data_IF_252222770492
#
_entry.id   IF_252222770492
#
_cell.length_a   1.000
_cell.length_b   1.000
_cell.length_c   1.000
_cell.angle_alpha   90.00
_cell.angle_beta   90.00
_cell.angle_gamma   90.00
#
_symmetry.space_group_name_H-M   'P 1'
#
loop_
_entity.id
_entity.type
_entity.pdbx_description
1 polymer ?
#
# COMPACT_ATOMS: atom_id res chain seq x y z
N UNK A 1 -7.64 18.69 20.98
CA UNK A 1 -6.41 17.40 20.60
C UNK A 1 -5.31 18.16 19.43
N UNK A 2 -4.19 17.47 19.81
CA UNK A 2 -2.89 17.52 19.17
C UNK A 2 -2.58 15.68 19.15
N UNK A 3 -2.65 15.58 17.43
CA UNK A 3 -2.52 14.42 17.43
C UNK A 3 -0.70 14.21 16.92
N UNK A 4 -0.12 13.56 17.67
CA UNK A 4 1.44 13.48 17.16
C UNK A 4 1.95 12.52 16.45
N UNK A 5 0.69 11.64 15.94
CA UNK A 5 1.22 10.91 14.82
C UNK A 5 0.30 9.89 14.31
N UNK A 6 0.18 8.76 13.46
CA UNK A 6 -1.20 8.41 12.69
C UNK A 6 -0.43 6.72 12.51
N UNK A 7 -1.37 5.78 12.67
CA UNK A 7 -0.51 4.94 12.04
C UNK A 7 -1.97 3.97 11.21
N UNK A 8 -2.21 3.85 10.42
CA UNK A 8 -3.49 3.27 9.62
C UNK A 8 -3.14 1.32 10.06
N UNK A 9 -4.46 0.75 10.00
CA UNK A 9 -4.14 -0.90 10.80
C UNK A 9 -5.52 -1.22 9.49
N UNK A 10 -4.55 -2.33 8.83
CA UNK A 10 -5.01 -2.84 7.82
C UNK A 10 -5.64 -4.29 8.12
N UNK A 11 -6.42 -5.01 7.86
CA UNK A 11 -6.81 -6.36 8.30
C UNK A 11 -6.56 -7.32 6.89
N UNK A 12 -5.75 -8.16 7.06
CA UNK A 12 -5.33 -8.77 6.33
C UNK A 12 -5.35 -10.35 6.86
N UNK A 13 -5.45 -11.25 5.64
CA UNK A 13 -6.09 -12.74 5.88
C UNK A 13 -5.11 -13.72 6.24
N UNK A 14 -2.95 -13.12 6.34
CA UNK A 14 -2.55 -13.92 6.61
C UNK A 14 -1.46 -12.68 7.38
N UNK A 15 -1.09 -13.00 8.51
CA UNK A 15 0.09 -12.01 8.48
C UNK A 15 1.50 -12.41 7.91
N UNK A 16 1.62 -13.81 8.07
CA UNK A 16 2.82 -14.34 7.38
C UNK A 16 3.15 -13.67 5.94
N UNK A 17 1.93 -13.95 5.35
CA UNK A 17 2.02 -13.34 3.44
C UNK A 17 2.06 -11.88 3.40
N UNK A 18 0.88 -10.75 4.25
CA UNK A 18 1.36 -9.51 4.04
C UNK A 18 2.53 -9.07 4.89
N UNK A 19 3.28 -9.90 5.50
CA UNK A 19 4.92 -8.98 5.18
C UNK A 19 5.90 -9.60 4.50
N UNK A 20 5.31 -10.72 3.79
CA UNK A 20 6.31 -11.66 2.11
C UNK A 20 6.06 -10.35 1.39
N UNK A 21 4.54 -9.94 0.98
CA UNK A 21 3.62 -8.77 0.18
C UNK A 21 4.80 -7.93 0.56
N UNK A 22 4.64 -6.84 1.54
CA UNK A 22 5.52 -5.87 1.26
C UNK A 22 6.51 -5.68 1.39
N UNK A 23 7.59 -7.00 1.56
CA UNK A 23 8.74 -6.93 1.82
C UNK A 23 9.24 -7.02 0.57
N UNK A 24 8.52 -7.55 -0.25
CA UNK A 24 8.78 -7.56 -1.68
C UNK A 24 8.91 -5.84 -2.08
N UNK A 25 7.98 -5.03 -2.44
CA UNK A 25 8.10 -3.77 -2.35
C UNK A 25 9.03 -3.36 -1.82
N UNK A 26 10.16 -3.35 -1.02
CA UNK A 26 11.10 -3.17 -0.09
C UNK A 26 10.60 -1.96 1.59
N UNK A 27 9.44 -2.72 1.47
CA UNK A 27 8.88 -2.65 3.54
C UNK A 27 9.62 -3.57 3.80
N UNK A 28 10.26 -3.18 5.39
CA UNK A 28 10.40 -3.92 6.48
C UNK A 28 9.63 -4.28 7.63
N UNK A 29 9.31 -5.71 7.95
CA UNK A 29 8.67 -6.21 9.23
C UNK A 29 9.41 -5.36 10.29
N UNK A 30 8.55 -4.77 10.84
CA UNK A 30 9.29 -3.86 12.17
C UNK A 30 9.31 -4.67 13.25
N UNK A 31 8.20 -5.62 13.79
CA UNK A 31 7.96 -5.91 14.78
C UNK A 31 6.26 -7.45 14.69
N UNK A 32 6.42 -8.10 15.71
CA UNK A 32 5.09 -9.02 15.18
C UNK A 32 4.64 -9.37 17.25
N UNK A 33 3.35 -9.49 16.88
CA UNK A 33 2.81 -9.88 18.74
C UNK A 33 1.78 -11.32 18.77
N UNK A 34 1.72 -11.83 19.26
CA UNK A 34 0.50 -12.72 19.38
C UNK A 34 1.49 -14.46 19.28
N UNK A 35 0.59 -15.72 19.84
CA UNK A 35 1.10 -16.48 20.03
C UNK A 35 0.20 -17.36 19.57
N UNK A 36 -0.11 -17.84 18.32
CA UNK A 36 0.66 -17.57 17.25
C UNK A 36 0.69 -15.85 16.73
N UNK A 37 1.91 -15.57 16.19
CA UNK A 37 1.42 -14.01 15.65
C UNK A 37 0.32 -13.66 15.06
N UNK A 38 -0.56 -12.41 15.39
CA UNK A 38 -1.91 -12.08 14.94
C UNK A 38 -1.70 -10.57 14.78
N UNK A 39 -0.52 -9.51 14.82
CA UNK A 39 -0.49 -8.52 14.82
C UNK A 39 0.62 -7.98 14.76
N UNK A 40 0.85 -6.85 14.23
CA UNK A 40 2.60 -6.99 13.57
C UNK A 40 2.64 -5.49 13.00
N UNK A 41 3.84 -5.13 12.67
CA UNK A 41 4.04 -3.81 11.84
C UNK A 41 5.15 -4.19 10.77
N UNK A 42 4.63 -3.03 9.70
CA UNK A 42 5.84 -2.87 8.70
C UNK A 42 6.09 -1.63 8.25
N UNK A 43 7.34 -1.05 7.58
CA UNK A 43 7.89 0.39 7.88
C UNK A 43 8.56 0.87 6.42
N UNK A 44 8.49 1.69 6.13
CA UNK A 44 9.11 2.37 5.26
C UNK A 44 9.77 3.45 5.20
N UNK A 45 11.18 3.98 5.52
CA UNK A 45 11.29 5.37 5.64
C UNK A 45 10.71 5.50 7.66
N UNK A 46 9.64 6.60 7.66
CA UNK A 46 9.93 6.84 8.67
C UNK A 46 8.21 6.59 8.50
N UNK A 47 7.45 5.84 7.42
CA UNK A 47 6.11 5.95 7.82
C UNK A 47 5.97 4.12 8.35
N UNK A 48 4.68 3.91 9.00
CA UNK A 48 4.62 2.39 10.00
C UNK A 48 3.33 1.95 9.17
N UNK A 49 2.56 0.99 9.29
CA UNK A 49 1.09 0.13 8.75
C UNK A 49 1.32 -0.88 9.98
N UNK A 50 0.50 -0.36 10.60
CA UNK A 50 -0.18 -2.03 11.18
C UNK A 50 -0.81 -2.95 10.46
N UNK A 51 -0.66 -4.48 10.69
CA UNK A 51 -1.38 -5.33 9.92
C UNK A 51 -1.90 -6.48 11.16
N UNK A 52 -3.47 -6.96 11.12
CA UNK A 52 -4.08 -6.89 12.28
C UNK A 52 -4.30 -8.27 11.13
N UNK A 53 -4.61 -9.74 11.33
CA UNK A 53 -4.57 -11.06 10.73
C UNK A 53 -6.34 -10.99 11.17
N UNK A 54 -7.30 -11.27 10.58
CA UNK A 54 -8.97 -11.08 11.08
C UNK A 54 -9.28 -10.37 11.82
N UNK A 55 -8.67 -9.55 12.38
CA UNK A 55 -9.38 -8.34 12.98
C UNK A 55 -10.04 -7.22 12.55
N UNK A 56 -9.26 -6.66 13.02
CA UNK A 56 -9.58 -4.91 12.76
C UNK A 56 -9.97 -4.45 11.37
N UNK A 57 -11.25 -3.84 10.84
CA UNK A 57 -11.00 -3.37 9.75
C UNK A 57 -11.85 -3.91 8.66
N UNK A 58 -12.23 -3.65 7.47
CA UNK A 58 -12.58 -4.45 6.38
C UNK A 58 -11.44 -4.93 5.72
N UNK A 59 -11.93 -6.27 4.88
CA UNK A 59 -11.12 -6.44 3.69
C UNK A 59 -11.89 -6.51 2.27
N UNK A 60 -11.56 -6.45 1.17
CA UNK A 60 -11.96 -6.91 0.09
C UNK A 60 -11.91 -8.16 -0.44
N UNK A 61 -12.23 -8.81 -0.99
CA UNK A 61 -11.53 -9.83 -1.95
C UNK A 61 -10.69 -9.76 -2.73
N UNK A 62 -10.60 -10.77 -3.62
CA UNK A 62 -9.24 -10.30 -4.68
C UNK A 62 -10.19 -9.30 -6.21
N UNK A 63 -9.17 -8.59 -6.51
CA UNK A 63 -9.82 -7.36 -6.69
C UNK A 63 -10.15 -7.49 -8.57
N UNK A 64 -10.70 -7.48 -9.13
CA UNK A 64 -10.50 -7.21 -10.62
C UNK A 64 -9.78 -6.41 -11.12
N UNK A 65 -8.71 -6.47 -12.24
CA UNK A 65 -7.60 -5.94 -12.66
C UNK A 65 -8.22 -4.69 -13.56
N UNK A 66 -9.72 -4.35 -13.17
CA UNK A 66 -10.16 -3.08 -13.96
C UNK A 66 -8.86 -1.94 -13.41
N UNK A 67 -8.86 -1.23 -14.44
CA UNK A 67 -7.89 0.20 -14.17
C UNK A 67 -9.17 1.31 -14.15
N UNK A 68 -8.89 2.03 -12.70
CA UNK A 68 -9.69 3.41 -12.12
C UNK A 68 -10.38 2.88 -11.74
N UNK A 69 -10.94 1.51 -10.54
CA UNK A 69 -12.16 1.20 -10.28
C UNK A 69 -12.05 2.13 -8.42
N UNK A 70 -12.09 3.54 -8.38
CA UNK A 70 -12.14 4.46 -7.43
C UNK A 70 -13.22 4.12 -6.14
N UNK A 71 -13.57 3.00 -6.31
CA UNK A 71 -14.66 2.53 -5.54
C UNK A 71 -14.81 1.07 -4.96
N UNK A 72 -13.52 0.57 -5.28
CA UNK A 72 -13.22 -0.66 -5.23
C UNK A 72 -12.41 -0.88 -4.11
N UNK A 73 -12.07 -1.86 -3.22
CA UNK A 73 -11.33 -2.59 -2.77
C UNK A 73 -12.22 -1.60 -1.38
N UNK A 74 -10.76 -1.96 -0.02
CA UNK A 74 -11.38 -1.76 1.26
C UNK A 74 -10.71 -0.39 1.91
N UNK A 75 -9.69 -0.50 1.68
CA UNK A 75 -9.17 0.44 2.17
C UNK A 75 -8.06 1.52 1.50
N UNK A 76 -7.92 2.55 0.90
CA UNK A 76 -7.25 3.38 0.30
C UNK A 76 -6.58 4.18 0.84
N UNK A 77 -5.12 4.30 0.51
CA UNK A 77 -4.41 5.37 1.04
C UNK A 77 -2.92 5.31 0.01
N UNK A 78 -2.64 7.08 0.43
CA UNK A 78 -1.25 7.17 -0.14
C UNK A 78 -0.22 7.25 0.23
N UNK A 79 0.73 6.32 -1.12
CA UNK A 79 2.15 6.49 -0.45
C UNK A 79 3.09 7.40 -1.48
N UNK A 80 3.83 8.42 -0.93
CA UNK A 80 4.54 9.79 -1.25
C UNK A 80 5.90 9.35 -1.62
N UNK A 81 6.27 9.09 -2.63
CA UNK A 81 7.83 9.24 -3.07
C UNK A 81 8.21 10.51 -3.52
N UNK A 82 9.95 10.68 -3.37
CA UNK A 82 10.17 11.44 -3.72
C UNK A 82 9.78 12.43 -5.25
N UNK A 83 10.02 11.41 -6.19
CA UNK A 83 10.50 11.88 -7.48
C UNK A 83 8.90 11.46 -8.42
N UNK A 84 8.54 11.79 -9.43
CA UNK A 84 7.86 10.85 -10.45
C UNK A 84 8.58 9.80 -11.28
N UNK A 85 10.32 9.88 -11.31
CA UNK A 85 10.72 9.09 -11.46
C UNK A 85 10.37 7.37 -10.73
N UNK A 86 10.62 7.80 -9.35
CA UNK A 86 10.27 6.29 -8.43
C UNK A 86 9.23 5.82 -8.40
N UNK A 87 7.70 6.95 -8.88
CA UNK A 87 6.55 6.04 -9.35
C UNK A 87 7.03 5.34 -10.33
N UNK A 88 7.50 5.46 -11.50
CA UNK A 88 7.48 4.53 -12.86
C UNK A 88 7.96 3.50 -11.98
N UNK A 89 9.42 3.75 -11.49
CA UNK A 89 10.25 2.23 -10.93
C UNK A 89 9.17 1.11 -9.71
N UNK A 90 8.63 1.85 -9.33
CA UNK A 90 7.32 1.29 -8.33
C UNK A 90 6.55 0.46 -9.05
N UNK A 91 5.89 1.11 -10.48
CA UNK A 91 5.17 0.64 -11.44
C UNK A 91 5.78 -0.93 -11.92
N UNK A 92 7.01 -0.68 -12.22
CA UNK A 92 7.49 -1.78 -12.82
C UNK A 92 8.16 -2.15 -12.12
N UNK A 93 8.62 -2.53 -11.10
CA UNK A 93 8.82 -3.55 -10.23
C UNK A 93 7.82 -4.18 -9.89
N UNK A 94 6.63 -4.01 -9.14
CA UNK A 94 5.27 -4.24 -9.21
C UNK A 94 5.03 -5.35 -10.38
N UNK A 95 5.09 -4.83 -11.68
CA UNK A 95 4.79 -5.96 -12.53
C UNK A 95 5.77 -6.92 -13.04
N UNK A 96 7.02 -6.81 -12.80
CA UNK A 96 7.74 -7.73 -12.35
C UNK A 96 7.83 -8.85 -11.31
N UNK A 97 7.11 -8.04 -9.97
CA UNK A 97 6.76 -9.41 -8.88
C UNK A 97 5.32 -9.98 -9.07
N UNK A 98 4.33 -9.58 -10.26
CA UNK A 98 3.38 -10.26 -10.26
C UNK A 98 2.03 -9.64 -9.75
N UNK A 99 2.40 -8.10 -9.12
CA UNK A 99 1.50 -7.99 -8.09
C UNK A 99 0.42 -6.96 -8.58
N UNK A 100 -0.58 -6.75 -8.55
CA UNK A 100 -1.62 -6.32 -9.22
C UNK A 100 -1.40 -5.15 -8.56
N UNK A 101 -1.37 -4.08 -10.20
CA UNK A 101 -1.27 -2.24 -10.50
C UNK A 101 -2.81 -2.27 -11.45
N UNK A 102 -2.98 -2.09 -10.85
CA UNK A 102 -4.42 -2.17 -11.77
C UNK A 102 -4.25 0.02 -12.54
N UNK A 103 -3.61 0.55 -12.40
CA UNK A 103 -3.36 1.83 -12.92
C UNK A 103 -2.32 2.36 -12.91
N UNK A 104 -2.05 2.24 -13.98
CA UNK A 104 -0.33 2.50 -14.40
C UNK A 104 0.12 4.11 -14.29
N UNK A 105 1.26 4.39 -14.10
CA UNK A 105 1.66 5.95 -13.73
C UNK A 105 1.57 7.22 -14.32
N UNK A 106 0.76 7.68 -13.96
CA UNK A 106 -0.26 9.17 -14.79
C UNK A 106 0.41 10.22 -14.32
N UNK A 107 0.02 11.47 -14.93
CA UNK A 107 -0.04 12.42 -14.73
C UNK A 107 -1.61 13.36 -14.45
N UNK A 108 -1.79 13.37 -13.16
CA UNK A 108 -3.19 13.88 -12.62
C UNK A 108 -3.43 15.31 -12.67
N UNK A 109 -4.43 15.78 -13.12
CA UNK A 109 -5.18 17.21 -12.56
C UNK A 109 -4.55 17.71 -11.52
N UNK A 110 -4.37 17.09 -10.68
CA UNK A 110 -4.45 17.93 -9.32
C UNK A 110 -2.76 17.99 -9.01
N UNK A 111 -1.79 17.74 -9.92
CA UNK A 111 0.11 17.66 -9.97
C UNK A 111 0.55 16.41 -8.84
N UNK A 112 0.01 15.27 -9.65
CA UNK A 112 0.37 14.34 -8.65
C UNK A 112 0.38 13.47 -9.78
N UNK A 113 1.65 12.87 -9.97
CA UNK A 113 1.54 11.38 -11.12
C UNK A 113 1.35 10.01 -9.93
N UNK A 114 0.58 9.50 -10.31
CA UNK A 114 0.41 8.17 -9.85
C UNK A 114 0.31 7.32 -10.34
N UNK A 115 0.36 6.03 -9.28
CA UNK A 115 -0.52 4.09 -9.80
C UNK A 115 -0.95 4.03 -9.09
N UNK A 116 -1.58 2.90 -9.26
CA UNK A 116 -2.26 2.42 -7.73
C UNK A 116 -1.49 0.55 -7.66
N UNK A 117 -1.14 0.14 -6.35
CA UNK A 117 -0.86 -0.61 -6.19
C UNK A 117 -1.42 -1.22 -5.55
N UNK A 118 -2.37 -3.10 -5.65
CA UNK A 118 -3.57 -3.75 -4.77
C UNK A 118 -2.70 -4.62 -4.32
N UNK A 119 -3.32 -4.65 -2.55
CA UNK A 119 -2.85 -5.55 -1.74
C UNK A 119 -3.51 -6.62 -2.20
N UNK A 120 -3.46 -8.14 -1.85
CA UNK A 120 -4.09 -9.39 -1.98
C UNK A 120 -5.79 -9.31 -1.21
N UNK A 121 -5.87 -8.77 -0.16
CA UNK A 121 -7.00 -8.84 0.62
C UNK A 121 -7.49 -7.22 0.03
N UNK A 122 -7.74 -6.74 -1.12
CA UNK A 122 -8.11 -5.59 -1.44
C UNK A 122 -7.88 -3.90 -1.49
N UNK A 123 -6.68 -3.69 -0.62
CA UNK A 123 -6.34 -2.80 0.14
C UNK A 123 -6.04 -2.04 -1.11
N UNK A 124 -6.05 -0.74 -1.57
CA UNK A 124 -5.30 0.01 -2.13
C UNK A 124 -4.32 0.71 -2.32
N UNK A 125 -3.16 1.00 -2.63
CA UNK A 125 -2.29 1.83 -2.39
C UNK A 125 -1.79 2.80 -3.82
N UNK A 126 -2.46 4.52 -3.29
CA UNK A 126 -2.06 5.45 -4.41
C UNK A 126 -0.24 5.67 -4.41
N UNK A 127 0.50 5.27 -4.64
CA UNK A 127 1.96 5.43 -5.03
C UNK A 127 2.20 6.68 -5.99
N UNK A 128 2.16 8.10 -5.41
CA UNK A 128 2.55 9.58 -6.42
C UNK A 128 3.66 10.27 -5.67
N UNK A 129 4.12 10.92 -6.81
CA UNK A 129 4.42 11.89 -6.23
C UNK A 129 4.44 13.20 -6.83
N UNK A 130 4.79 14.34 -5.93
CA UNK A 130 4.19 15.70 -6.35
C UNK A 130 4.77 16.11 -8.29
N UNK A 131 4.19 16.19 -8.86
CA UNK A 131 4.68 16.84 -10.00
C UNK A 131 5.76 18.37 -9.38
N UNK A 132 6.53 18.70 -10.37
CA UNK A 132 7.67 20.02 -10.49
C UNK A 132 6.86 20.82 -10.60
N UNK A 133 6.28 21.93 -9.42
CA UNK A 133 5.60 23.47 -10.08
C UNK A 133 6.93 24.47 -10.01
N UNK A 134 7.02 25.06 -11.06
CA UNK A 134 8.11 26.02 -11.27
C UNK A 134 7.43 27.35 -11.02
#
# INVERSE_FOLDING_TARGET
MNVIGLTPILNVSSLPDSFAWFEKLGWQKLWEWGDPPNFGAVGSGQSEIFLCQNCQGARGGPMPSEAWDNQAGSVWMSWWLETPAEVDAAYELALQLGIVAPFPPTDMPWSVRECHIRHPDGHTFRVGSNLECD
#
